data_IF_144985124932
#
_entry.id   IF_144985124932
#
_cell.length_a   1.000
_cell.length_b   1.000
_cell.length_c   1.000
_cell.angle_alpha   90.00
_cell.angle_beta   90.00
_cell.angle_gamma   90.00
#
_symmetry.space_group_name_H-M   'P 1'
#
loop_
_entity.id
_entity.type
_entity.pdbx_description
1 polymer ?
#
# COMPACT_ATOMS: atom_id res chain seq x y z
N UNK A 1 16.76 -27.74 20.05
CA UNK A 1 16.43 -27.36 19.03
C UNK A 1 14.49 -27.05 19.55
N UNK A 2 14.06 -25.61 19.55
CA UNK A 2 12.86 -25.15 19.94
C UNK A 2 12.21 -25.08 18.60
N UNK A 3 11.26 -26.20 18.01
CA UNK A 3 10.40 -26.43 17.26
C UNK A 3 9.27 -25.29 17.06
N UNK A 4 9.21 -24.40 16.20
CA UNK A 4 8.55 -23.39 16.30
C UNK A 4 7.13 -25.02 15.71
N UNK A 5 6.44 -24.71 16.93
CA UNK A 5 4.74 -25.28 16.01
C UNK A 5 4.53 -24.47 16.02
N UNK A 6 4.04 -24.40 14.35
CA UNK A 6 3.17 -23.15 13.91
C UNK A 6 1.57 -24.60 14.27
N UNK A 7 0.93 -23.43 15.07
CA UNK A 7 -0.59 -23.53 15.42
C UNK A 7 -1.39 -23.46 14.28
N UNK A 8 -1.54 -24.37 14.15
CA UNK A 8 -3.18 -24.53 13.11
C UNK A 8 -4.38 -24.48 13.90
N UNK A 9 -4.60 -23.55 14.21
CA UNK A 9 -5.63 -23.06 15.09
C UNK A 9 -7.00 -23.69 14.12
N UNK A 10 -7.79 -24.11 14.45
CA UNK A 10 -9.04 -24.69 13.32
C UNK A 10 -10.16 -24.36 14.85
N UNK A 11 -11.10 -23.64 14.04
CA UNK A 11 -12.16 -23.31 15.22
C UNK A 11 -13.01 -24.38 15.66
N UNK A 12 -13.22 -24.68 16.98
CA UNK A 12 -13.29 -26.05 17.29
C UNK A 12 -14.40 -25.35 18.72
N UNK A 13 -15.54 -25.78 19.32
CA UNK A 13 -16.06 -25.44 21.00
C UNK A 13 -15.35 -25.03 22.06
N UNK A 14 -13.92 -26.08 22.15
CA UNK A 14 -12.82 -26.22 22.94
C UNK A 14 -12.02 -24.80 22.81
N UNK A 15 -11.59 -24.42 21.77
CA UNK A 15 -11.04 -23.31 21.28
C UNK A 15 -11.07 -22.29 21.31
N UNK A 16 -12.46 -21.86 21.27
CA UNK A 16 -13.02 -20.46 20.57
C UNK A 16 -12.63 -19.43 21.38
N UNK A 17 -12.70 -19.64 22.51
CA UNK A 17 -11.71 -18.05 23.50
C UNK A 17 -10.54 -17.65 23.04
N UNK A 18 -9.59 -19.08 22.97
CA UNK A 18 -8.33 -18.46 22.14
C UNK A 18 -8.40 -17.91 21.07
N UNK A 19 -9.53 -18.17 20.32
CA UNK A 19 -9.19 -17.85 18.94
C UNK A 19 -9.50 -16.49 19.10
N UNK A 20 -10.73 -15.79 19.89
CA UNK A 20 -11.34 -14.65 19.94
C UNK A 20 -10.19 -13.93 20.13
N UNK A 21 -9.55 -14.35 21.45
CA UNK A 21 -8.35 -13.75 21.90
C UNK A 21 -7.57 -13.50 20.65
N UNK A 22 -7.32 -14.16 20.23
CA UNK A 22 -6.00 -14.19 19.18
C UNK A 22 -6.59 -13.20 17.87
N UNK A 23 -7.57 -13.02 17.54
CA UNK A 23 -8.21 -12.26 16.35
C UNK A 23 -8.09 -11.08 17.10
N UNK A 24 -8.67 -10.26 18.52
CA UNK A 24 -8.33 -9.15 18.83
C UNK A 24 -6.91 -8.69 19.52
N UNK A 25 -5.78 -9.86 19.33
CA UNK A 25 -4.59 -9.51 19.38
C UNK A 25 -4.24 -8.94 18.08
N UNK A 26 -4.65 -9.84 17.04
CA UNK A 26 -4.30 -9.35 15.22
C UNK A 26 -4.34 -7.70 15.20
N UNK A 27 -6.18 -7.48 16.16
CA UNK A 27 -6.27 -6.26 15.62
C UNK A 27 -5.88 -4.66 16.26
N UNK A 28 -5.10 -5.13 17.36
CA UNK A 28 -4.17 -4.16 17.98
C UNK A 28 -3.07 -4.07 17.58
N UNK A 29 -2.58 -5.31 17.24
CA UNK A 29 -1.01 -5.14 16.51
C UNK A 29 -1.30 -4.53 14.88
N UNK A 30 -2.06 -4.78 14.08
CA UNK A 30 -2.49 -4.28 12.61
C UNK A 30 -2.10 -2.77 12.35
N UNK A 31 -2.06 -1.40 13.57
CA UNK A 31 -1.73 -0.26 13.59
C UNK A 31 -0.08 -0.20 14.41
N UNK A 32 0.34 -1.14 14.54
CA UNK A 32 1.33 -1.02 15.55
C UNK A 32 2.82 -1.46 14.92
N UNK A 33 2.39 -2.97 13.70
CA UNK A 33 3.24 -3.23 13.23
C UNK A 33 3.79 -2.60 11.87
N UNK A 34 5.43 -2.12 11.91
CA UNK A 34 6.29 -1.62 10.68
C UNK A 34 7.09 -2.84 10.49
N UNK A 35 7.47 -3.13 9.18
CA UNK A 35 8.08 -3.53 8.22
C UNK A 35 8.83 -3.04 7.30
N UNK A 36 10.17 -3.36 7.17
CA UNK A 36 11.24 -2.59 6.96
C UNK A 36 11.26 -3.40 5.30
N UNK A 37 11.03 -2.72 3.76
CA UNK A 37 11.21 -3.08 3.16
C UNK A 37 12.70 -2.53 2.60
N UNK A 38 13.62 -3.09 2.05
CA UNK A 38 15.43 -2.84 1.41
C UNK A 38 15.12 -2.71 -0.57
N UNK A 39 15.27 -2.04 -0.95
CA UNK A 39 14.74 -2.10 -2.42
C UNK A 39 16.77 -2.16 -3.08
N UNK A 40 16.84 -3.38 -3.66
CA UNK A 40 17.81 -3.84 -4.43
C UNK A 40 18.10 -3.67 -5.75
N UNK A 41 18.95 -3.20 -6.20
CA UNK A 41 19.15 -3.31 -7.55
C UNK A 41 20.82 -3.60 -7.78
N UNK A 42 21.06 -4.59 -8.54
CA UNK A 42 22.47 -5.14 -8.93
C UNK A 42 22.95 -5.52 -7.64
N UNK A 43 22.35 -6.20 -6.83
CA UNK A 43 22.81 -7.22 -5.77
C UNK A 43 23.10 -6.05 -4.23
N UNK A 44 23.00 -4.78 -4.92
CA UNK A 44 23.66 -3.32 -4.06
C UNK A 44 21.80 -2.62 -3.32
N UNK A 45 21.87 -2.62 -1.71
CA UNK A 45 20.90 -2.11 -1.81
C UNK A 45 21.18 -0.94 -1.53
N UNK A 46 20.06 0.14 -2.10
CA UNK A 46 20.12 1.72 -2.54
C UNK A 46 19.32 2.28 -2.04
N UNK A 47 17.88 1.80 -0.64
CA UNK A 47 17.35 2.14 0.22
C UNK A 47 16.23 1.32 0.83
N UNK A 48 15.95 1.77 2.17
CA UNK A 48 14.93 1.34 2.73
C UNK A 48 13.97 2.17 3.38
N UNK A 49 13.11 1.49 3.56
CA UNK A 49 12.01 2.01 4.54
C UNK A 49 10.78 1.31 4.88
N UNK A 50 10.24 1.72 5.65
CA UNK A 50 9.36 1.56 6.48
C UNK A 50 7.51 1.38 6.29
N UNK A 51 6.87 -0.13 5.91
CA UNK A 51 5.74 0.36 5.70
C UNK A 51 4.74 -0.17 6.65
N UNK A 52 3.55 0.06 6.87
CA UNK A 52 3.09 -0.67 7.56
C UNK A 52 1.50 -0.81 6.86
N UNK A 53 0.38 -1.34 7.55
CA UNK A 53 -0.50 -2.55 6.85
C UNK A 53 -1.62 -1.61 6.54
N UNK A 54 -2.21 -1.67 5.82
CA UNK A 54 -3.30 -0.96 5.23
C UNK A 54 -4.34 -1.25 6.09
N UNK A 55 -5.73 -0.19 6.01
CA UNK A 55 -7.23 -0.43 6.42
C UNK A 55 -8.02 -1.00 4.84
N UNK A 56 -9.19 -1.48 5.18
CA UNK A 56 -9.82 -1.65 4.03
C UNK A 56 -10.25 -0.58 3.40
N UNK A 57 -10.29 0.58 4.12
CA UNK A 57 -10.64 2.09 3.98
C UNK A 57 -9.57 2.34 2.79
N UNK A 58 -8.06 1.96 3.60
CA UNK A 58 -7.02 2.84 2.53
C UNK A 58 -7.03 2.55 1.48
N UNK A 59 -7.21 0.54 1.04
CA UNK A 59 -7.08 0.19 0.05
C UNK A 59 -8.19 0.90 -1.24
N UNK A 60 -9.58 0.65 -0.07
CA UNK A 60 -10.43 1.27 -1.58
C UNK A 60 -10.38 2.53 -1.93
N UNK A 61 -9.29 3.80 -1.01
CA UNK A 61 -9.25 4.97 -1.69
C UNK A 61 -8.51 5.16 -2.57
N UNK A 62 -7.08 3.66 -2.65
CA UNK A 62 -5.92 3.59 -3.26
C UNK A 62 -6.98 2.90 -4.49
N UNK A 63 -7.67 2.65 -4.54
CA UNK A 63 -8.28 1.68 -6.09
C UNK A 63 -8.92 2.94 -6.38
N UNK A 64 -9.90 3.43 -5.96
CA UNK A 64 -10.69 5.06 -5.93
C UNK A 64 -9.44 5.43 -6.70
N UNK A 65 -8.76 6.18 -6.64
CA UNK A 65 -7.46 7.11 -7.19
C UNK A 65 -6.87 6.52 -8.68
N UNK A 66 -6.69 4.94 -8.96
CA UNK A 66 -6.08 5.04 -9.80
C UNK A 66 -7.46 4.03 -10.79
N UNK A 67 -8.81 4.35 -10.46
CA UNK A 67 -9.87 4.39 -11.37
C UNK A 67 -10.01 5.49 -12.49
N UNK A 68 -10.63 5.28 -13.50
CA UNK A 68 -11.12 5.95 -14.63
C UNK A 68 -12.48 6.29 -14.56
N UNK A 69 -13.49 7.37 -14.97
CA UNK A 69 -14.66 6.99 -14.70
C UNK A 69 -15.35 7.63 -16.01
N UNK A 70 -16.53 7.30 -16.69
CA UNK A 70 -17.12 7.40 -18.06
C UNK A 70 -18.45 7.73 -17.57
N UNK A 71 -19.23 8.93 -18.92
CA UNK A 71 -20.67 9.04 -17.99
C UNK A 71 -21.09 6.98 -18.45
N UNK A 72 -22.39 7.46 -17.42
CA UNK A 72 -23.30 6.60 -17.72
C UNK A 72 -23.68 5.95 -18.38
N UNK A 73 -23.66 4.97 -19.69
CA UNK A 73 -24.38 4.55 -20.40
C UNK A 73 -26.41 4.66 -20.26
N UNK A 74 -26.76 5.04 -19.30
CA UNK A 74 -28.33 4.90 -19.05
C UNK A 74 -28.42 6.23 -18.89
N UNK A 75 -27.82 7.26 -19.40
CA UNK A 75 -28.45 8.99 -19.28
C UNK A 75 -27.20 9.66 -18.34
N UNK A 76 -27.14 10.61 -18.38
CA UNK A 76 -26.06 12.02 -18.27
C UNK A 76 -26.96 11.81 -16.71
N UNK A 77 -28.04 12.10 -16.34
CA UNK A 77 -28.01 12.28 -14.91
C UNK A 77 -27.84 11.29 -13.62
N UNK A 78 -27.55 10.00 -14.43
CA UNK A 78 -27.11 8.99 -13.64
C UNK A 78 -25.73 8.90 -13.37
N UNK A 79 -24.72 8.45 -12.23
CA UNK A 79 -23.76 8.90 -11.49
C UNK A 79 -22.83 8.13 -12.63
N UNK A 80 -21.29 8.67 -12.43
CA UNK A 80 -20.50 8.42 -13.21
C UNK A 80 -20.37 6.69 -12.87
N UNK A 81 -20.09 5.30 -14.16
CA UNK A 81 -19.60 4.73 -14.01
C UNK A 81 -17.98 4.22 -14.10
N UNK A 82 -17.53 3.23 -13.58
CA UNK A 82 -15.89 2.61 -13.84
C UNK A 82 -15.82 2.38 -15.22
N UNK A 83 -14.48 3.21 -15.69
CA UNK A 83 -14.37 3.09 -16.67
C UNK A 83 -12.95 1.97 -16.98
N UNK A 84 -12.23 2.06 -16.30
CA UNK A 84 -11.14 0.59 -15.86
C UNK A 84 -10.20 1.04 -14.70
N UNK A 85 -9.47 0.52 -13.90
CA UNK A 85 -8.65 0.62 -12.84
C UNK A 85 -7.30 0.35 -13.51
N UNK A 86 -6.60 1.01 -13.22
CA UNK A 86 -4.96 1.01 -13.60
C UNK A 86 -3.95 0.12 -12.51
N UNK A 87 -3.83 -1.16 -12.64
CA UNK A 87 -3.09 -1.89 -11.66
C UNK A 87 -1.79 -1.35 -11.79
N UNK A 88 -1.32 -0.60 -12.52
CA UNK A 88 0.02 0.17 -11.89
C UNK A 88 0.21 1.17 -11.14
N UNK A 89 -1.16 2.39 -11.15
CA UNK A 89 -1.17 3.24 -10.14
C UNK A 89 -1.97 2.56 -8.74
N UNK A 90 -2.54 1.79 -9.05
CA UNK A 90 -3.45 0.95 -7.69
C UNK A 90 -2.20 0.84 -6.73
N UNK A 91 -1.21 0.14 -7.70
CA UNK A 91 -0.24 -0.37 -6.69
C UNK A 91 0.85 0.57 -6.27
N UNK A 92 0.90 1.60 -6.64
CA UNK A 92 2.20 2.72 -6.49
C UNK A 92 1.24 3.21 -5.43
N UNK A 93 -0.50 3.97 -5.50
CA UNK A 93 -1.03 4.14 -4.14
C UNK A 93 -0.90 3.58 -3.14
N UNK A 94 -1.17 1.91 -2.91
CA UNK A 94 -0.65 1.31 -1.86
C UNK A 94 0.70 1.38 -1.36
N UNK A 95 1.75 1.73 -1.95
CA UNK A 95 2.71 1.57 -1.60
C UNK A 95 2.98 3.41 -1.02
N UNK A 96 2.62 3.88 -1.88
CA UNK A 96 2.40 5.87 -0.78
C UNK A 96 1.93 5.46 0.20
N UNK A 97 0.58 5.38 0.39
CA UNK A 97 -0.13 4.93 2.01
C UNK A 97 0.29 3.92 2.80
N UNK A 98 1.09 2.93 2.34
CA UNK A 98 1.76 2.23 3.34
C UNK A 98 3.33 2.47 3.65
N UNK A 99 3.84 3.51 3.33
CA UNK A 99 5.29 4.26 3.72
C UNK A 99 4.81 4.78 5.23
N UNK A 100 5.49 4.91 6.12
CA UNK A 100 5.51 5.29 7.30
C UNK A 100 5.90 7.10 6.95
N UNK A 101 4.80 7.92 7.71
CA UNK A 101 4.46 9.13 7.49
C UNK A 101 6.45 9.53 7.21
N UNK A 102 7.05 9.29 8.36
CA UNK A 102 8.43 9.85 8.76
C UNK A 102 9.06 9.30 7.89
N UNK A 103 9.16 8.29 6.57
CA UNK A 103 9.69 8.30 5.78
C UNK A 103 9.36 8.40 4.34
N UNK A 104 7.62 8.62 4.10
CA UNK A 104 7.12 9.36 3.28
C UNK A 104 7.61 10.61 2.56
N UNK A 105 7.90 11.57 3.99
CA UNK A 105 8.50 12.67 3.97
C UNK A 105 10.04 12.55 2.92
N UNK A 106 10.14 11.77 3.34
CA UNK A 106 11.96 12.14 3.22
C UNK A 106 12.32 11.54 1.41
N UNK A 107 11.23 10.75 1.17
CA UNK A 107 11.52 10.96 -0.48
C UNK A 107 10.21 10.77 -1.24
N UNK A 108 8.84 10.24 -0.83
CA UNK A 108 7.78 10.41 -1.70
C UNK A 108 7.74 11.67 -1.69
N UNK A 109 7.58 12.66 -1.09
CA UNK A 109 7.25 13.93 -0.81
C UNK A 109 8.39 14.95 -0.68
N UNK A 110 9.47 14.39 -1.28
CA UNK A 110 10.61 15.46 -1.58
C UNK A 110 10.77 15.72 -2.58
N UNK A 111 10.91 17.12 -2.61
CA UNK A 111 10.65 17.81 -3.72
C UNK A 111 11.90 17.99 -4.90
N UNK A 112 12.91 17.50 -3.97
CA UNK A 112 14.61 17.06 -4.54
C UNK A 112 14.41 16.26 -5.53
N UNK A 113 13.56 15.05 -5.10
CA UNK A 113 13.64 13.58 -5.91
C UNK A 113 12.86 14.36 -6.98
N UNK A 114 11.85 14.51 -6.34
CA UNK A 114 10.55 15.31 -8.03
C UNK A 114 11.40 16.31 -8.72
N UNK A 115 12.47 17.06 -8.50
CA UNK A 115 13.60 18.19 -9.19
C UNK A 115 14.26 17.27 -10.01
N UNK A 116 15.08 16.03 -9.39
CA UNK A 116 15.92 15.44 -10.09
C UNK A 116 15.52 14.28 -10.69
N UNK A 117 14.23 13.70 -11.11
CA UNK A 117 13.51 13.01 -12.34
C UNK A 117 13.18 13.83 -13.11
N UNK A 118 12.60 15.22 -13.00
CA UNK A 118 12.56 15.71 -14.19
C UNK A 118 13.80 16.30 -15.20
N UNK A 119 14.87 16.85 -14.23
CA UNK A 119 15.85 17.13 -14.78
C UNK A 119 16.14 15.70 -15.85
N UNK A 120 16.05 14.58 -15.52
CA UNK A 120 16.42 13.02 -16.20
C UNK A 120 15.52 12.48 -17.11
N UNK A 121 14.62 13.69 -17.60
CA UNK A 121 13.73 13.56 -18.27
C UNK A 121 12.16 12.86 -17.94
N UNK A 122 12.14 12.20 -16.96
CA UNK A 122 10.63 11.90 -16.34
C UNK A 122 10.03 12.63 -16.17
N UNK A 123 8.32 12.55 -16.81
CA UNK A 123 7.79 13.26 -16.54
C UNK A 123 6.57 12.93 -15.57
N UNK A 124 7.02 13.62 -13.95
CA UNK A 124 6.18 13.17 -12.78
C UNK A 124 5.60 14.27 -12.35
N UNK A 125 4.20 14.63 -11.76
CA UNK A 125 3.12 14.99 -10.99
C UNK A 125 3.04 14.69 -9.84
N UNK A 126 2.75 13.92 -9.57
CA UNK A 126 2.12 13.11 -8.29
C UNK A 126 3.30 11.82 -7.59
N UNK A 127 2.48 11.79 -6.35
CA UNK A 127 3.51 10.27 -5.69
C UNK A 127 3.52 8.88 -6.48
N UNK A 128 2.14 8.70 -6.97
CA UNK A 128 2.17 7.62 -7.61
C UNK A 128 3.24 7.40 -9.29
N UNK A 129 3.12 8.27 -9.90
CA UNK A 129 4.26 8.44 -10.64
C UNK A 129 5.31 8.08 -10.32
N UNK A 130 6.04 9.20 -9.18
CA UNK A 130 7.38 9.15 -8.48
C UNK A 130 7.73 7.29 -8.30
N UNK A 131 7.02 7.11 -7.67
CA UNK A 131 7.12 5.70 -7.38
C UNK A 131 7.21 4.45 -8.36
N UNK A 132 6.58 4.78 -9.62
CA UNK A 132 6.44 3.97 -11.02
C UNK A 132 7.83 4.03 -11.61
N UNK A 133 8.30 5.41 -11.22
CA UNK A 133 9.93 5.57 -12.10
C UNK A 133 10.50 5.04 -11.16
N UNK A 134 11.08 4.87 -10.21
CA UNK A 134 11.37 4.38 -9.03
C UNK A 134 11.72 2.88 -8.61
N UNK A 135 10.32 2.24 -8.95
CA UNK A 135 10.33 1.04 -8.14
C UNK A 135 9.49 0.30 -9.37
#
# INVERSE_FOLDING_TARGET
MAEKKETNVTVTEDNEMDLITGLLKAAEYKTEIQQPLNITRNGQTLFKFNVRPLSFDEIAQCRKKATTYMANPGGASLPLVEKEVSTADYMAWKIYTATVATDGKKFWDNSALKEGLKKAGHMVMTQNEIIKEVL
#
